data_IF_888239678653
#
_entry.id   IF_888239678653
#
_cell.length_a   1.000
_cell.length_b   1.000
_cell.length_c   1.000
_cell.angle_alpha   90.00
_cell.angle_beta   90.00
_cell.angle_gamma   90.00
#
_symmetry.space_group_name_H-M   'P 1'
#
loop_
_entity.id
_entity.type
_entity.pdbx_description
1 polymer ?
#
# COMPACT_ATOMS: atom_id res chain seq x y z
N UNK A 1 30.33 -12.98 11.60
CA UNK A 1 30.04 -12.18 10.57
C UNK A 1 28.59 -12.58 9.30
N UNK A 2 27.45 -11.89 9.71
CA UNK A 2 26.39 -11.89 9.16
C UNK A 2 26.66 -11.78 7.65
N UNK A 3 26.53 -12.47 6.62
CA UNK A 3 27.05 -12.14 5.13
C UNK A 3 25.32 -12.26 4.39
N UNK A 4 25.33 -10.65 4.47
CA UNK A 4 24.17 -10.23 3.01
C UNK A 4 24.32 -10.78 1.70
N UNK A 5 23.61 -12.22 1.48
CA UNK A 5 23.67 -12.55 -0.03
C UNK A 5 22.36 -11.46 -0.46
N UNK A 6 23.27 -10.62 -1.44
CA UNK A 6 22.56 -9.58 -1.95
C UNK A 6 22.68 -8.46 -2.13
N UNK A 7 23.19 -7.88 -1.47
CA UNK A 7 23.85 -6.59 -0.94
C UNK A 7 22.95 -5.37 -1.85
N UNK A 8 23.62 -5.43 -3.21
CA UNK A 8 23.29 -4.31 -4.15
C UNK A 8 21.48 -4.56 -4.83
N UNK A 9 21.17 -5.27 -4.59
CA UNK A 9 19.65 -5.70 -5.08
C UNK A 9 18.85 -5.30 -4.05
N UNK A 10 19.08 -5.32 -2.66
CA UNK A 10 18.17 -5.14 -1.63
C UNK A 10 17.43 -3.92 -1.42
N UNK A 11 18.00 -2.90 -1.81
CA UNK A 11 17.18 -1.58 -1.82
C UNK A 11 16.49 -1.59 -3.02
N UNK A 12 16.74 -2.14 -3.57
CA UNK A 12 15.30 -2.62 -5.17
C UNK A 12 14.33 -3.51 -4.95
N UNK A 13 14.79 -3.86 -3.80
CA UNK A 13 13.65 -4.84 -3.48
C UNK A 13 12.82 -4.59 -2.56
N UNK A 14 13.46 -3.67 -0.96
CA UNK A 14 12.40 -2.65 -0.41
C UNK A 14 11.67 -1.92 -1.32
N UNK A 15 12.12 -0.92 -1.76
CA UNK A 15 11.24 -0.30 -3.13
C UNK A 15 10.59 -1.28 -3.87
N UNK A 16 10.37 -2.38 -4.36
CA UNK A 16 9.21 -2.88 -4.79
C UNK A 16 8.15 -3.09 -3.91
N UNK A 17 8.63 -3.76 -2.87
CA UNK A 17 7.33 -3.86 -1.66
C UNK A 17 6.72 -2.43 -1.53
N UNK A 18 7.71 -1.41 -1.70
CA UNK A 18 7.21 -0.01 -1.39
C UNK A 18 5.48 0.19 -2.17
N UNK A 19 6.08 0.29 -3.81
CA UNK A 19 6.18 0.15 -5.12
C UNK A 19 4.29 -0.88 -4.97
N UNK A 20 4.67 -1.94 -4.75
CA UNK A 20 3.20 -2.60 -4.84
C UNK A 20 2.22 -2.22 -3.69
N UNK A 21 2.60 -1.73 -2.55
CA UNK A 21 2.09 -1.35 -1.38
C UNK A 21 0.85 0.09 -2.10
N UNK A 22 1.64 0.81 -2.79
CA UNK A 22 1.13 2.23 -3.47
C UNK A 22 0.13 1.59 -4.50
N UNK A 23 0.63 0.71 -4.92
CA UNK A 23 -0.39 0.28 -6.15
C UNK A 23 -1.69 -0.28 -6.01
N UNK A 24 -1.61 -1.18 -4.69
CA UNK A 24 -2.97 -1.74 -3.96
C UNK A 24 -3.94 -0.49 -3.64
N UNK A 25 -3.19 0.82 -2.88
CA UNK A 25 -3.76 1.63 -2.61
C UNK A 25 -4.87 2.49 -3.60
N UNK A 26 -4.02 2.74 -5.02
CA UNK A 26 -4.48 2.76 -5.79
C UNK A 26 -5.77 2.44 -6.87
N UNK A 27 -5.52 0.95 -6.63
CA UNK A 27 -6.67 0.31 -7.06
C UNK A 27 -7.74 0.15 -5.98
N UNK A 28 -7.83 0.72 -4.86
CA UNK A 28 -8.64 0.94 -4.16
C UNK A 28 -9.32 2.36 -4.50
N UNK A 29 -8.65 3.30 -4.75
CA UNK A 29 -9.04 4.72 -5.30
C UNK A 29 -10.32 4.56 -6.30
N UNK A 30 -9.77 3.62 -7.24
CA UNK A 30 -10.04 3.33 -8.51
C UNK A 30 -11.43 2.63 -8.31
N UNK A 31 -11.73 1.77 -7.03
CA UNK A 31 -12.84 1.07 -6.81
C UNK A 31 -13.76 2.11 -5.92
N UNK A 32 -13.51 3.23 -5.30
CA UNK A 32 -14.18 4.25 -4.84
C UNK A 32 -14.75 5.29 -5.92
N UNK A 33 -13.72 5.31 -7.04
CA UNK A 33 -14.08 6.59 -7.82
C UNK A 33 -15.44 5.40 -8.94
N UNK A 34 -15.36 4.06 -8.87
CA UNK A 34 -16.70 3.38 -9.69
C UNK A 34 -18.19 3.37 -8.89
N UNK A 35 -17.89 3.32 -7.28
CA UNK A 35 -18.47 3.52 -6.20
C UNK A 35 -19.59 4.72 -6.72
N UNK A 36 -18.78 5.86 -6.65
CA UNK A 36 -19.19 6.75 -6.94
C UNK A 36 -19.90 7.27 -7.90
N UNK A 37 -19.60 6.44 -9.53
CA UNK A 37 -20.01 6.77 -10.52
C UNK A 37 -21.22 6.33 -10.40
N UNK A 38 -21.48 4.90 -9.44
CA UNK A 38 -22.91 4.35 -9.84
C UNK A 38 -23.48 4.89 -9.11
N UNK A 39 -23.39 5.58 -8.15
CA UNK A 39 -24.56 6.75 -7.20
C UNK A 39 -24.72 7.63 -8.05
N UNK A 40 -23.90 8.52 -8.53
CA UNK A 40 -24.07 9.39 -9.77
C UNK A 40 -25.11 9.03 -10.77
N UNK A 41 -24.70 8.19 -11.44
CA UNK A 41 -25.72 7.66 -12.85
C UNK A 41 -26.96 7.29 -12.23
N UNK A 42 -27.23 6.44 -10.59
CA UNK A 42 -28.68 6.24 -10.09
C UNK A 42 -29.18 7.53 -9.80
N UNK A 43 -28.86 8.71 -9.40
CA UNK A 43 -29.46 9.94 -9.52
C UNK A 43 -29.81 10.98 -10.54
N UNK A 44 -29.02 10.34 -11.62
CA UNK A 44 -29.21 11.35 -12.95
C UNK A 44 -30.28 11.14 -13.57
N UNK A 45 -31.02 9.48 -13.00
CA UNK A 45 -32.47 9.30 -13.77
C UNK A 45 -33.80 9.78 -13.23
N UNK A 46 -33.39 10.63 -11.99
CA UNK A 46 -34.72 11.22 -11.34
C UNK A 46 -34.39 12.89 -11.19
N UNK A 47 -35.47 13.14 -10.80
CA UNK A 47 -35.67 14.77 -10.56
C UNK A 47 -35.20 15.57 -9.71
N UNK A 48 -35.04 14.91 -8.28
CA UNK A 48 -34.45 15.51 -7.37
C UNK A 48 -33.04 15.16 -7.43
N UNK A 49 -32.15 14.29 -8.34
CA UNK A 49 -30.97 13.78 -8.52
C UNK A 49 -31.08 13.03 -7.44
N UNK A 50 -31.43 12.29 -6.68
CA UNK A 50 -31.29 11.25 -5.75
C UNK A 50 -31.86 10.14 -6.41
N UNK A 51 -30.29 8.98 -6.34
CA UNK A 51 -30.63 7.54 -6.54
C UNK A 51 -32.11 7.59 -6.29
N UNK A 52 -32.96 6.47 -7.15
CA UNK A 52 -34.32 6.46 -6.60
C UNK A 52 -34.39 4.95 -5.40
N UNK A 53 -35.43 4.75 -4.91
CA UNK A 53 -35.41 3.81 -3.82
C UNK A 53 -35.25 2.22 -4.08
N UNK A 54 -34.96 2.15 -5.28
CA UNK A 54 -35.00 0.83 -5.81
C UNK A 54 -33.85 0.25 -5.73
N UNK A 55 -32.92 1.27 -5.79
CA UNK A 55 -31.55 0.91 -6.07
C UNK A 55 -30.61 1.50 -4.91
N UNK A 56 -31.40 2.24 -3.93
CA UNK A 56 -30.57 2.15 -2.30
C UNK A 56 -29.95 1.16 -2.01
N UNK A 57 -30.31 -0.41 -1.66
CA UNK A 57 -30.24 -1.41 -1.22
C UNK A 57 -28.51 -1.93 -2.02
N UNK A 58 -28.32 -2.02 -3.16
CA UNK A 58 -27.22 -2.09 -4.17
C UNK A 58 -26.34 -1.14 -3.80
N UNK A 59 -26.50 0.33 -3.90
CA UNK A 59 -25.50 1.53 -3.61
C UNK A 59 -24.92 1.34 -2.18
N UNK A 60 -25.52 1.29 -1.60
CA UNK A 60 -25.52 0.68 0.10
C UNK A 60 -24.28 -0.14 0.10
N UNK A 61 -24.94 -1.82 0.05
CA UNK A 61 -24.02 -2.71 -0.52
C UNK A 61 -22.20 -2.59 -1.26
N UNK A 62 -22.57 -1.93 -2.41
CA UNK A 62 -21.51 -1.02 -2.90
C UNK A 62 -20.57 -0.34 -1.69
N UNK A 63 -20.89 0.47 -1.24
CA UNK A 63 -20.40 1.41 -0.28
C UNK A 63 -19.72 0.70 0.73
N UNK A 64 -20.52 -0.15 1.72
CA UNK A 64 -20.06 -1.16 2.42
C UNK A 64 -19.02 -2.09 1.88
N UNK A 65 -19.08 -3.23 0.67
CA UNK A 65 -17.93 -3.74 -0.11
C UNK A 65 -16.61 -2.67 -0.28
N UNK A 66 -17.13 -1.56 -0.61
CA UNK A 66 -15.42 -0.53 -0.79
C UNK A 66 -14.79 -0.08 0.91
N UNK A 67 -15.99 0.18 1.50
CA UNK A 67 -15.27 0.71 2.81
C UNK A 67 -14.31 -0.58 3.75
N UNK A 68 -15.36 -1.54 3.59
CA UNK A 68 -14.47 -3.24 3.63
C UNK A 68 -12.97 -3.35 2.83
N UNK A 69 -12.97 -2.92 1.77
CA UNK A 69 -12.29 -3.49 0.92
C UNK A 69 -10.92 -2.34 1.06
N UNK A 70 -11.29 -0.93 1.69
CA UNK A 70 -10.64 0.02 1.66
C UNK A 70 -9.50 -0.71 3.76
N UNK A 71 -10.66 -1.07 4.45
CA UNK A 71 -9.77 -1.36 5.46
C UNK A 71 -8.95 -2.36 5.16
N UNK A 72 -9.13 -3.64 4.34
CA UNK A 72 -8.03 -4.28 4.18
C UNK A 72 -7.05 -3.85 3.48
N UNK A 73 -6.95 -3.30 2.10
CA UNK A 73 -5.94 -3.16 1.37
C UNK A 73 -5.07 -2.01 2.20
N UNK A 74 -5.51 -1.10 3.60
CA UNK A 74 -4.97 0.05 4.07
C UNK A 74 -3.40 -1.07 5.40
N UNK A 75 -4.76 -1.60 6.04
CA UNK A 75 -3.93 -3.00 6.53
C UNK A 75 -2.74 -3.42 6.15
N UNK A 76 -2.91 -4.18 4.91
CA UNK A 76 -2.01 -4.71 4.15
C UNK A 76 -0.84 -4.12 3.64
N UNK A 77 -1.05 -2.57 3.09
CA UNK A 77 -0.33 -1.91 2.05
C UNK A 77 0.63 -0.93 3.87
N UNK A 78 0.11 -0.80 4.90
CA UNK A 78 0.57 -0.35 6.11
C UNK A 78 1.72 -1.26 6.37
N UNK A 79 0.99 -2.60 6.59
CA UNK A 79 2.36 -3.87 7.13
C UNK A 79 3.36 -4.28 6.10
N UNK A 80 2.71 -3.98 4.71
CA UNK A 80 4.31 -4.17 3.89
C UNK A 80 5.19 -3.11 3.75
N UNK A 81 5.04 -1.68 3.85
CA UNK A 81 5.33 0.00 4.04
C UNK A 81 6.41 -0.55 5.58
N UNK A 82 5.58 -1.07 6.57
CA UNK A 82 6.38 -1.19 8.02
C UNK A 82 7.57 -2.81 7.49
N UNK A 83 7.50 -3.81 6.70
CA UNK A 83 7.81 -4.79 6.49
C UNK A 83 9.63 -4.24 5.48
N UNK A 84 9.14 -3.41 4.53
CA UNK A 84 10.19 -2.70 3.80
C UNK A 84 10.92 -1.53 4.53
N UNK A 85 10.71 -0.65 5.18
CA UNK A 85 11.12 -0.27 6.34
C UNK A 85 11.80 -1.14 7.25
N UNK A 86 11.29 -1.54 7.95
CA UNK A 86 12.53 -2.62 8.88
C UNK A 86 13.30 -3.44 8.79
N UNK A 87 13.16 -4.04 6.93
CA UNK A 87 14.10 -4.65 6.12
C UNK A 87 15.13 -3.52 5.98
N UNK A 88 15.02 -2.70 5.37
CA UNK A 88 15.94 -1.48 4.68
C UNK A 88 16.68 -0.87 6.19
N UNK A 89 16.04 -0.76 6.97
CA UNK A 89 16.97 -0.25 8.57
C UNK A 89 17.81 -1.25 8.73
N UNK A 90 17.77 -2.22 9.09
CA UNK A 90 18.58 -3.88 9.31
C UNK A 90 19.67 -3.77 8.43
N UNK A 91 19.39 -3.69 7.62
CA UNK A 91 19.94 -3.63 5.82
C UNK A 91 20.81 -2.27 6.21
N UNK A 92 20.92 -1.26 6.68
CA UNK A 92 21.75 0.05 6.37
C UNK A 92 22.40 -0.32 7.94
N UNK A 93 21.59 -1.06 8.88
CA UNK A 93 22.50 -0.89 10.03
C UNK A 93 23.42 -1.87 10.31
N UNK A 94 23.72 -2.99 9.64
CA UNK A 94 24.50 -3.90 9.31
C UNK A 94 25.57 -3.39 8.60
N UNK A 95 25.46 -2.96 7.65
CA UNK A 95 26.06 -2.10 6.29
C UNK A 95 26.92 -1.34 7.17
N UNK A 96 26.32 -0.55 8.06
CA UNK A 96 27.29 0.78 8.63
C UNK A 96 27.91 0.25 10.01
N UNK A 97 27.98 -0.90 10.17
CA UNK A 97 28.34 -1.47 11.58
C UNK A 97 29.73 -2.11 10.77
N UNK A 98 29.22 -2.99 9.23
CA UNK A 98 30.48 -3.86 8.89
C UNK A 98 31.72 -2.92 8.46
N UNK A 99 31.27 -1.53 7.83
CA UNK A 99 31.96 -0.31 7.12
C UNK A 99 33.36 0.02 8.70
N UNK A 100 32.18 0.29 9.69
CA UNK A 100 33.03 0.76 10.39
C UNK A 100 34.13 -0.10 10.82
N UNK A 101 33.83 -1.81 11.22
CA UNK A 101 34.97 -2.93 11.54
C UNK A 101 35.76 -3.08 10.39
N UNK A 102 35.30 -2.75 8.95
CA UNK A 102 36.72 -2.72 8.57
C UNK A 102 37.65 -1.87 8.24
N UNK A 103 37.26 -0.35 8.29
CA UNK A 103 38.31 1.21 8.69
C UNK A 103 38.63 0.68 10.19
N UNK A 104 38.86 0.01 11.28
CA UNK A 104 39.43 -0.43 12.57
C UNK A 104 40.34 -1.19 11.85
N UNK A 105 40.29 -2.41 11.33
CA UNK A 105 40.96 -3.52 10.40
C UNK A 105 42.48 -2.51 9.65
N UNK A 106 41.52 -1.88 8.99
CA UNK A 106 42.93 -1.06 8.41
C UNK A 106 43.51 -0.23 8.76
N UNK A 107 43.65 0.36 10.26
CA UNK A 107 44.27 1.57 10.93
C UNK A 107 45.07 0.51 11.91
N UNK A 108 44.77 -0.57 11.86
CA UNK A 108 46.17 -1.60 12.72
C UNK A 108 47.05 -1.99 11.35
#
# INVERSE_FOLDING_TARGET
MIEIRDRESFPQKTKAIKDAAAELRAARDELGTIVDTARKEAGSFTVDGQPAPVYSPVLDGLKKWLDATSAVVNSVADSADACADTAHDKFVGITETDDEGADKIKKL
#
